data_IF_294344607471
#
_entry.id   IF_294344607471
#
_cell.length_a   1.000
_cell.length_b   1.000
_cell.length_c   1.000
_cell.angle_alpha   90.00
_cell.angle_beta   90.00
_cell.angle_gamma   90.00
#
_symmetry.space_group_name_H-M   'P 1'
#
loop_
_entity.id
_entity.type
_entity.pdbx_description
1 polymer ?
#
# COMPACT_ATOMS: atom_id res chain seq x y z
N UNK A 1 -0.35 26.03 -14.19
CA UNK A 1 0.51 27.30 -13.67
C UNK A 1 1.44 27.69 -12.69
N UNK A 2 1.06 26.68 -11.46
CA UNK A 2 1.91 26.55 -10.49
C UNK A 2 2.98 25.57 -10.50
N UNK A 3 2.52 24.40 -11.38
CA UNK A 3 3.43 23.33 -11.88
C UNK A 3 4.52 23.48 -12.83
N UNK A 4 3.72 24.49 -13.77
CA UNK A 4 4.76 25.14 -15.10
C UNK A 4 6.04 25.96 -14.48
N UNK A 5 6.00 27.17 -13.40
CA UNK A 5 7.08 27.42 -13.03
C UNK A 5 7.63 26.80 -12.44
N UNK A 6 7.08 25.77 -11.44
CA UNK A 6 8.28 25.22 -10.91
C UNK A 6 9.12 24.11 -11.15
N UNK A 7 8.71 23.86 -12.27
CA UNK A 7 9.34 23.10 -13.45
C UNK A 7 10.45 23.81 -14.26
N UNK A 8 10.86 25.51 -14.21
CA UNK A 8 11.79 25.85 -14.62
C UNK A 8 12.85 26.33 -13.43
N UNK A 9 12.50 25.89 -12.16
CA UNK A 9 12.84 26.49 -11.08
C UNK A 9 14.44 24.93 -11.02
N UNK A 10 13.44 23.88 -11.32
CA UNK A 10 13.96 22.70 -11.12
C UNK A 10 15.06 21.73 -12.18
N UNK A 11 14.99 22.74 -13.15
CA UNK A 11 15.83 22.52 -14.21
C UNK A 11 17.18 21.99 -14.10
N UNK A 12 17.69 22.95 -13.10
CA UNK A 12 19.36 22.71 -12.91
C UNK A 12 19.33 22.21 -11.60
N UNK A 13 18.43 22.11 -10.61
CA UNK A 13 18.37 21.42 -9.29
C UNK A 13 18.47 19.72 -9.33
N UNK A 14 19.98 19.59 -8.95
CA UNK A 14 19.60 17.68 -9.23
C UNK A 14 19.03 17.15 -8.31
N UNK A 15 18.87 18.33 -6.50
CA UNK A 15 18.62 17.44 -5.95
C UNK A 15 16.75 17.47 -6.07
N UNK A 16 16.20 18.06 -7.08
CA UNK A 16 14.73 18.45 -7.15
C UNK A 16 14.38 17.12 -8.01
N UNK A 17 15.25 17.02 -9.17
CA UNK A 17 14.99 16.18 -10.33
C UNK A 17 15.01 14.94 -9.47
N UNK A 18 16.56 14.42 -8.68
CA UNK A 18 16.26 12.81 -8.16
C UNK A 18 14.91 13.37 -7.15
N UNK A 19 14.19 13.67 -6.88
CA UNK A 19 13.46 13.76 -6.09
C UNK A 19 12.10 13.85 -6.74
N UNK A 20 11.94 14.59 -8.00
CA UNK A 20 10.62 14.51 -8.53
C UNK A 20 10.90 12.98 -9.55
N UNK A 21 11.94 12.44 -9.62
CA UNK A 21 12.23 10.92 -9.75
C UNK A 21 11.77 9.67 -9.02
N UNK A 22 12.00 10.06 -7.66
CA UNK A 22 11.08 9.34 -6.11
C UNK A 22 10.47 9.19 -6.06
N UNK A 23 9.62 10.73 -6.48
CA UNK A 23 8.17 10.64 -6.14
C UNK A 23 7.16 9.75 -7.36
N UNK A 24 7.41 10.09 -8.27
CA UNK A 24 7.29 8.75 -9.92
C UNK A 24 7.02 7.55 -9.46
N UNK A 25 8.51 7.17 -8.70
CA UNK A 25 8.78 5.75 -8.12
C UNK A 25 7.52 5.57 -6.96
N UNK A 26 7.30 6.36 -6.16
CA UNK A 26 6.73 6.47 -5.58
C UNK A 26 4.89 6.43 -5.51
N UNK A 27 4.69 6.76 -6.52
CA UNK A 27 3.40 6.94 -7.22
C UNK A 27 3.01 5.82 -8.20
N UNK A 28 4.23 5.06 -8.34
CA UNK A 28 4.29 3.55 -8.87
C UNK A 28 4.35 3.78 -10.67
N UNK A 29 4.79 5.02 -10.90
CA UNK A 29 4.75 5.35 -12.48
C UNK A 29 6.11 5.47 -13.15
N UNK A 30 6.18 3.70 -12.92
CA UNK A 30 7.43 3.08 -12.83
C UNK A 30 7.96 3.42 -14.54
N UNK A 31 7.53 3.83 -15.44
CA UNK A 31 8.20 4.09 -16.74
C UNK A 31 8.95 5.51 -16.41
N UNK A 32 7.82 6.65 -15.87
CA UNK A 32 8.48 7.95 -16.11
C UNK A 32 9.30 7.79 -15.07
N UNK A 33 9.39 6.98 -13.94
CA UNK A 33 10.49 7.08 -13.09
C UNK A 33 12.01 7.13 -13.87
N UNK A 34 11.85 5.78 -14.49
CA UNK A 34 13.20 5.07 -15.01
C UNK A 34 13.61 6.09 -15.98
N UNK A 35 12.92 6.30 -16.70
CA UNK A 35 13.25 7.70 -17.24
C UNK A 35 13.95 8.72 -17.15
N UNK A 36 13.44 9.39 -15.92
CA UNK A 36 14.20 9.99 -15.05
C UNK A 36 15.26 9.72 -14.43
N UNK A 37 15.59 8.54 -14.08
CA UNK A 37 17.01 8.19 -13.25
C UNK A 37 18.21 7.79 -14.37
N UNK A 38 17.82 7.42 -15.52
CA UNK A 38 18.19 7.08 -16.82
C UNK A 38 18.90 8.45 -17.46
N UNK A 39 17.96 9.50 -17.38
CA UNK A 39 18.35 10.79 -18.07
C UNK A 39 19.42 11.66 -16.78
N UNK A 40 19.21 11.33 -15.27
CA UNK A 40 20.36 11.35 -14.61
C UNK A 40 21.48 11.12 -14.13
N UNK A 41 21.55 9.62 -14.43
CA UNK A 41 22.63 8.96 -14.87
C UNK A 41 23.80 9.42 -15.95
N UNK A 42 22.64 9.89 -16.97
CA UNK A 42 23.44 10.02 -18.47
C UNK A 42 23.98 11.96 -18.33
N UNK A 43 23.57 12.18 -18.16
CA UNK A 43 23.19 13.87 -18.16
C UNK A 43 24.29 14.91 -17.10
N UNK A 44 24.23 14.21 -15.65
CA UNK A 44 24.32 14.43 -14.47
C UNK A 44 25.93 14.27 -14.47
N UNK A 45 27.21 15.43 -14.25
CA UNK A 45 28.80 14.73 -13.98
C UNK A 45 28.91 14.01 -13.18
N UNK A 46 27.94 14.59 -12.25
CA UNK A 46 27.99 13.51 -10.96
C UNK A 46 26.43 13.32 -10.14
N UNK A 47 26.18 12.24 -10.80
CA UNK A 47 24.95 12.38 -10.27
C UNK A 47 24.71 11.22 -9.12
N UNK A 48 24.02 11.49 -8.12
CA UNK A 48 23.68 10.80 -6.71
C UNK A 48 23.76 9.28 -7.12
N UNK A 49 24.81 8.58 -6.15
CA UNK A 49 24.47 7.10 -6.15
C UNK A 49 23.42 6.32 -6.55
N UNK A 50 22.02 6.74 -5.77
CA UNK A 50 20.96 6.44 -5.33
C UNK A 50 20.51 6.67 -6.24
N UNK A 51 20.46 7.08 -7.54
CA UNK A 51 20.02 6.78 -9.20
C UNK A 51 20.40 5.53 -9.50
N UNK A 52 21.81 4.79 -9.19
CA UNK A 52 21.18 3.68 -9.52
C UNK A 52 20.46 2.88 -8.80
N UNK A 53 20.78 2.68 -7.38
CA UNK A 53 19.78 2.10 -6.15
C UNK A 53 18.14 2.46 -7.10
N UNK A 54 17.18 3.30 -6.62
CA UNK A 54 16.19 3.09 -7.76
C UNK A 54 15.72 2.81 -9.08
N UNK A 55 16.69 2.88 -10.14
CA UNK A 55 16.45 2.71 -11.66
C UNK A 55 16.76 0.80 -11.21
N UNK A 56 17.11 0.53 -10.26
CA UNK A 56 16.99 -1.32 -10.00
C UNK A 56 15.89 -1.40 -9.47
N UNK A 57 15.41 -1.07 -8.44
CA UNK A 57 13.71 -0.94 -7.96
C UNK A 57 13.20 -0.89 -8.64
N UNK A 58 13.05 0.32 -9.38
CA UNK A 58 12.07 0.23 -10.94
C UNK A 58 11.96 -0.96 -11.67
N UNK A 59 13.12 -1.71 -12.30
CA UNK A 59 13.26 -2.58 -13.23
C UNK A 59 12.61 -4.13 -11.97
N UNK A 60 12.81 -3.79 -10.67
CA UNK A 60 12.12 -5.37 -9.94
C UNK A 60 11.03 -5.24 -9.37
N UNK A 61 10.94 -3.79 -9.85
CA UNK A 61 9.12 -3.61 -9.56
C UNK A 61 8.32 -3.66 -11.21
N UNK A 62 9.42 -3.95 -12.33
CA UNK A 62 8.24 -4.03 -13.47
C UNK A 62 8.43 -5.82 -13.82
N UNK A 63 9.09 -6.49 -12.79
CA UNK A 63 9.38 -8.02 -12.80
C UNK A 63 10.70 -7.69 -13.88
N UNK A 64 11.29 -7.24 -14.08
CA UNK A 64 12.84 -7.11 -15.06
C UNK A 64 13.78 -7.37 -14.08
N UNK A 65 13.68 -8.58 -13.40
CA UNK A 65 14.99 -8.76 -12.20
C UNK A 65 15.95 -9.03 -12.73
N UNK A 66 16.54 -9.69 -14.00
CA UNK A 66 17.64 -9.33 -14.54
C UNK A 66 18.74 -8.34 -14.73
N UNK A 67 17.87 -7.23 -15.27
CA UNK A 67 18.09 -5.95 -14.95
C UNK A 67 18.60 -5.27 -13.65
N UNK A 68 17.78 -5.35 -13.11
CA UNK A 68 17.56 -5.35 -11.75
C UNK A 68 18.77 -5.30 -11.02
N UNK A 69 19.13 -7.14 -11.47
CA UNK A 69 20.36 -7.71 -10.67
C UNK A 69 21.60 -6.78 -10.73
N UNK A 70 21.67 -6.50 -12.58
CA UNK A 70 22.73 -5.87 -13.11
C UNK A 70 22.73 -4.57 -12.27
N UNK A 71 21.89 -3.83 -12.21
CA UNK A 71 21.61 -2.19 -11.77
C UNK A 71 21.95 -2.20 -10.36
N UNK A 72 21.35 -3.20 -9.90
CA UNK A 72 22.13 -2.96 -8.39
C UNK A 72 23.66 -3.28 -7.83
N UNK A 73 23.93 -3.97 -8.78
CA UNK A 73 25.30 -4.13 -8.63
C UNK A 73 26.33 -3.90 -9.13
N UNK A 74 25.96 -2.95 -10.11
CA UNK A 74 26.18 -1.39 -10.77
C UNK A 74 26.25 -0.21 -9.24
N UNK A 75 25.53 -0.23 -8.70
CA UNK A 75 25.01 0.49 -6.97
C UNK A 75 26.14 0.19 -6.29
N UNK A 76 26.54 -1.40 -5.94
CA UNK A 76 27.21 -1.97 -5.02
C UNK A 76 28.73 -1.93 -5.64
N UNK A 77 28.74 -1.02 -6.80
CA UNK A 77 30.45 -1.05 -7.16
C UNK A 77 30.88 0.76 -6.81
N UNK A 78 29.72 1.52 -6.78
CA UNK A 78 29.60 2.82 -6.51
C UNK A 78 29.84 2.85 -4.78
N UNK A 79 29.95 2.20 -4.09
CA UNK A 79 29.86 1.90 -2.50
C UNK A 79 31.24 1.78 -2.07
N UNK A 80 31.36 2.42 -1.05
CA UNK A 80 32.65 1.67 -0.21
C UNK A 80 32.15 0.44 0.38
N UNK A 81 33.31 -0.44 0.49
CA UNK A 81 33.27 -1.75 1.20
C UNK A 81 32.49 -2.25 2.60
N UNK A 82 32.63 -1.04 3.21
CA UNK A 82 31.90 -0.69 4.77
C UNK A 82 30.67 -0.14 4.52
N UNK A 83 29.79 0.26 3.56
CA UNK A 83 28.85 0.74 3.54
C UNK A 83 27.56 0.13 3.87
N UNK A 84 26.59 0.77 4.81
CA UNK A 84 25.08 -0.11 5.48
C UNK A 84 24.46 -0.35 4.26
N UNK A 85 24.66 -0.02 3.50
CA UNK A 85 23.60 -0.28 2.64
C UNK A 85 23.72 -1.21 1.42
N UNK A 86 25.44 -1.85 1.60
CA UNK A 86 25.46 -3.28 1.00
C UNK A 86 24.81 -4.70 1.60
N UNK A 87 24.63 -4.87 2.49
CA UNK A 87 23.89 -5.70 2.78
C UNK A 87 22.72 -5.92 2.33
N UNK A 88 21.64 -4.74 2.82
CA UNK A 88 20.32 -4.50 2.18
C UNK A 88 20.45 -4.61 0.65
N UNK A 89 21.18 -4.48 0.16
CA UNK A 89 21.30 -4.16 -1.57
C UNK A 89 21.36 -6.03 -2.11
N UNK A 90 22.40 -6.48 -1.50
CA UNK A 90 22.68 -7.85 -1.53
C UNK A 90 20.94 -9.03 -1.15
N UNK A 91 20.87 -8.58 -0.40
CA UNK A 91 19.03 -9.12 -0.22
C UNK A 91 17.97 -8.72 -1.54
N UNK A 92 18.08 -7.63 -2.12
CA UNK A 92 17.18 -7.31 -3.23
C UNK A 92 17.84 -8.12 -4.57
N UNK A 93 19.11 -7.90 -4.50
CA UNK A 93 19.88 -9.20 -5.16
C UNK A 93 19.24 -11.03 -5.36
N UNK A 94 19.29 -10.80 -4.27
CA UNK A 94 18.62 -12.45 -4.13
C UNK A 94 16.90 -12.25 -3.96
N UNK A 95 16.52 -11.59 -3.47
CA UNK A 95 14.94 -10.96 -3.77
C UNK A 95 14.71 -11.51 -5.57
N UNK A 96 15.46 -10.59 -6.76
CA UNK A 96 15.17 -10.74 -8.20
C UNK A 96 15.69 -12.30 -8.46
N UNK A 97 17.04 -12.91 -7.69
CA UNK A 97 17.04 -14.14 -8.30
C UNK A 97 15.94 -15.19 -7.77
N UNK A 98 15.27 -15.17 -6.85
CA UNK A 98 14.46 -16.18 -6.72
C UNK A 98 13.22 -15.59 -6.82
N UNK A 99 12.89 -13.99 -7.52
CA UNK A 99 11.83 -13.73 -8.23
C UNK A 99 11.78 -14.56 -9.86
N UNK A 100 13.22 -14.63 -10.12
CA UNK A 100 13.53 -15.78 -11.73
C UNK A 100 12.76 -16.82 -11.52
N UNK A 101 12.73 -17.30 -10.39
CA UNK A 101 12.65 -18.61 -10.29
C UNK A 101 11.32 -19.03 -9.87
N UNK A 102 10.63 -18.05 -8.97
CA UNK A 102 9.38 -18.15 -9.07
C UNK A 102 8.29 -18.10 -10.12
N UNK A 103 8.94 -16.60 -11.34
CA UNK A 103 8.10 -16.62 -11.68
C UNK A 103 7.70 -17.68 -13.14
N UNK A 104 8.33 -18.87 -13.44
CA UNK A 104 8.25 -20.04 -13.79
C UNK A 104 7.51 -21.56 -13.10
N UNK A 105 6.96 -20.85 -11.62
CA UNK A 105 6.83 -21.91 -10.79
C UNK A 105 4.75 -21.57 -11.17
N UNK A 106 4.21 -22.64 -11.22
CA UNK A 106 2.64 -22.77 -11.23
C UNK A 106 2.62 -22.47 -10.17
N UNK A 107 1.44 -21.59 -9.91
CA UNK A 107 0.39 -21.01 -8.15
C UNK A 107 -0.02 -21.87 -8.37
N UNK A 108 -0.53 -23.04 -7.01
CA UNK A 108 -0.98 -24.15 -6.39
C UNK A 108 -2.59 -23.17 -5.82
N UNK A 109 -2.05 -21.60 -5.78
CA UNK A 109 -3.42 -20.91 -5.86
C UNK A 109 -4.07 -19.83 -6.80
N UNK A 110 -5.41 -20.05 -7.27
CA UNK A 110 -5.76 -18.63 -7.67
C UNK A 110 -6.07 -17.60 -7.28
N UNK A 111 -5.41 -16.43 -7.42
CA UNK A 111 -5.31 -15.19 -6.65
C UNK A 111 -6.27 -13.94 -7.84
N UNK A 112 -7.01 -13.90 -7.19
CA UNK A 112 -8.32 -13.15 -8.23
C UNK A 112 -8.34 -11.61 -7.93
N UNK A 113 -8.16 -10.37 -7.97
CA UNK A 113 -9.02 -9.40 -7.60
C UNK A 113 -10.74 -9.38 -7.69
N UNK A 114 -11.21 -9.17 -5.95
CA UNK A 114 -12.39 -9.13 -5.34
C UNK A 114 -13.62 -8.07 -6.49
N UNK A 115 -12.77 -7.33 -7.03
CA UNK A 115 -13.63 -6.34 -7.91
C UNK A 115 -14.30 -4.97 -7.29
N UNK A 116 -14.35 -4.24 -8.17
CA UNK A 116 -15.01 -2.55 -7.83
C UNK A 116 -15.81 -2.58 -6.29
N UNK A 117 -16.86 -3.67 -6.15
CA UNK A 117 -17.79 -3.83 -5.10
C UNK A 117 -16.73 -3.52 -3.77
N UNK A 118 -15.79 -4.38 -4.06
CA UNK A 118 -14.77 -4.25 -2.44
C UNK A 118 -13.53 -3.46 -2.35
N UNK A 119 -12.93 -4.15 -3.30
CA UNK A 119 -11.43 -2.91 -3.73
C UNK A 119 -12.17 -1.53 -4.30
N UNK A 120 -11.75 -0.49 -3.36
CA UNK A 120 -11.88 1.37 -4.31
C UNK A 120 -11.33 1.73 -4.44
N UNK A 121 -10.70 3.01 -4.78
CA UNK A 121 -9.54 3.35 -5.04
C UNK A 121 -9.00 3.86 -3.44
N UNK A 122 -10.04 3.41 -2.63
CA UNK A 122 -9.52 4.15 -0.82
C UNK A 122 -8.86 2.91 -0.44
N UNK A 123 -8.61 2.98 1.08
CA UNK A 123 -7.88 1.68 1.90
C UNK A 123 -8.97 0.82 2.34
N UNK A 124 -8.96 -0.63 1.83
CA UNK A 124 -9.53 -1.56 2.12
C UNK A 124 -8.51 -2.57 2.59
N UNK A 125 -8.50 -2.81 4.03
CA UNK A 125 -7.53 -3.84 4.96
C UNK A 125 -8.81 -4.45 5.66
N UNK A 126 -7.76 -5.27 6.89
CA UNK A 126 -8.62 -6.63 8.00
C UNK A 126 -9.25 -7.19 7.74
N UNK A 127 -9.04 -7.77 6.32
CA UNK A 127 -10.17 -8.91 6.03
C UNK A 127 -10.12 -10.19 7.14
N UNK A 128 -11.43 -10.28 7.05
CA UNK A 128 -11.91 -11.64 8.28
C UNK A 128 -12.55 -12.21 7.82
N UNK A 129 -12.44 -13.69 7.16
CA UNK A 129 -13.55 -14.71 6.97
C UNK A 129 -14.62 -14.66 7.72
N UNK A 130 -16.14 -14.62 7.63
CA UNK A 130 -17.09 -15.46 8.06
C UNK A 130 -16.74 -17.06 8.69
N UNK A 131 -16.93 -17.09 10.19
CA UNK A 131 -16.99 -18.49 10.58
C UNK A 131 -18.22 -19.12 10.35
N UNK A 132 -18.98 -18.57 10.26
CA UNK A 132 -20.71 -18.73 10.09
C UNK A 132 -20.78 -19.50 8.41
N UNK A 133 -20.20 -18.62 7.63
CA UNK A 133 -20.77 -17.99 6.31
C UNK A 133 -19.25 -18.32 5.67
N UNK A 134 -19.10 -19.39 4.60
CA UNK A 134 -18.55 -19.44 3.41
C UNK A 134 -17.85 -18.69 1.94
N UNK A 135 -19.54 -17.53 2.51
CA UNK A 135 -19.38 -16.85 0.92
C UNK A 135 -19.47 -14.92 1.67
N UNK A 136 -18.94 -14.96 3.14
CA UNK A 136 -19.08 -13.75 3.55
C UNK A 136 -17.97 -13.31 4.50
N UNK A 137 -17.53 -11.83 3.74
CA UNK A 137 -16.23 -11.39 4.15
C UNK A 137 -16.67 -10.17 4.82
N UNK A 138 -15.61 -9.90 6.37
CA UNK A 138 -15.83 -8.60 6.75
C UNK A 138 -14.16 -7.73 6.56
N UNK A 139 -14.34 -6.65 6.58
CA UNK A 139 -12.97 -5.67 6.60
C UNK A 139 -12.87 -4.32 6.95
N UNK A 140 -12.07 -4.12 6.99
CA UNK A 140 -12.29 -2.58 7.74
C UNK A 140 -11.68 -1.23 5.99
N UNK A 141 -12.31 -0.36 6.55
CA UNK A 141 -12.09 0.57 5.25
C UNK A 141 -12.24 2.09 5.25
N UNK A 142 -11.00 3.03 5.00
CA UNK A 142 -11.00 4.47 5.33
C UNK A 142 -11.63 5.16 3.73
N UNK A 143 -13.07 5.36 4.15
CA UNK A 143 -13.50 6.27 2.21
C UNK A 143 -14.41 7.06 2.65
N UNK A 144 -14.80 8.46 2.04
CA UNK A 144 -15.84 8.90 2.18
C UNK A 144 -16.95 8.43 2.60
N UNK A 145 -17.73 8.87 3.40
CA UNK A 145 -19.19 8.52 4.20
C UNK A 145 -18.97 7.39 5.27
N UNK A 146 -18.18 6.96 5.71
CA UNK A 146 -17.52 6.81 7.16
C UNK A 146 -18.24 7.17 8.35
N UNK A 147 -19.03 6.60 9.32
CA UNK A 147 -19.12 7.63 10.33
C UNK A 147 -18.23 8.24 11.12
N UNK A 148 -16.91 8.16 11.23
CA UNK A 148 -16.18 8.82 11.34
C UNK A 148 -15.94 10.67 10.93
N UNK A 149 -15.80 10.37 9.38
CA UNK A 149 -16.03 11.48 8.57
C UNK A 149 -14.22 12.18 8.27
N UNK A 150 -14.41 13.41 8.03
CA UNK A 150 -12.81 14.16 8.29
C UNK A 150 -12.34 14.29 9.60
N UNK A 151 -11.64 14.08 10.15
CA UNK A 151 -11.07 14.27 11.44
C UNK A 151 -9.41 14.60 11.40
N UNK A 152 -9.17 15.48 12.31
CA UNK A 152 -7.55 15.94 12.72
C UNK A 152 -6.99 15.32 13.73
N UNK A 153 -5.85 15.34 14.46
CA UNK A 153 -4.95 14.19 14.83
C UNK A 153 -5.71 14.54 16.53
N UNK A 154 -6.35 15.44 16.90
CA UNK A 154 -7.06 15.87 18.11
C UNK A 154 -8.41 15.44 18.04
N UNK A 155 -9.01 14.61 16.69
CA UNK A 155 -10.19 14.35 16.77
C UNK A 155 -11.37 14.60 16.77
N UNK A 156 -11.10 16.00 16.55
CA UNK A 156 -12.23 16.88 16.11
C UNK A 156 -12.54 16.90 14.24
N UNK A 157 -13.50 16.87 14.03
CA UNK A 157 -14.19 17.29 12.71
C UNK A 157 -13.40 18.51 11.75
N UNK A 158 -12.87 17.87 10.69
CA UNK A 158 -11.86 18.81 9.75
C UNK A 158 -11.73 18.41 8.39
N UNK A 159 -13.00 19.28 7.51
CA UNK A 159 -13.12 19.17 6.38
C UNK A 159 -12.37 19.57 5.39
N UNK A 160 -10.88 20.22 5.71
CA UNK A 160 -10.25 20.74 5.25
C UNK A 160 -8.69 19.67 4.77
N UNK A 161 -8.31 19.44 6.04
CA UNK A 161 -7.33 19.04 6.54
C UNK A 161 -7.40 17.72 6.83
N UNK A 162 -8.42 17.33 7.43
CA UNK A 162 -8.86 16.33 8.29
C UNK A 162 -8.45 15.18 7.52
N UNK A 163 -8.37 13.48 8.21
CA UNK A 163 -8.64 12.30 7.35
C UNK A 163 -10.01 11.42 7.38
N UNK A 164 -10.39 11.11 6.56
CA UNK A 164 -11.02 9.78 7.44
C UNK A 164 -10.82 8.67 8.42
N UNK A 165 -11.61 8.44 8.95
CA UNK A 165 -11.80 7.53 10.28
C UNK A 165 -12.26 5.88 9.40
N UNK A 166 -11.93 5.42 9.62
CA UNK A 166 -12.39 3.33 9.71
C UNK A 166 -13.32 3.30 10.20
N UNK A 167 -14.40 2.77 9.06
CA UNK A 167 -15.22 1.70 9.74
C UNK A 167 -15.08 0.79 9.39
N UNK A 168 -15.85 -0.34 9.59
CA UNK A 168 -15.91 -1.79 9.71
C UNK A 168 -17.33 -2.10 8.41
N UNK A 169 -16.93 -3.15 7.50
CA UNK A 169 -18.05 -3.57 6.65
C UNK A 169 -18.18 -5.26 6.87
N UNK A 170 -18.85 -5.38 5.78
CA UNK A 170 -19.35 -6.39 5.26
C UNK A 170 -19.86 -6.56 3.40
N UNK A 171 -18.96 -7.32 3.03
CA UNK A 171 -19.80 -8.01 1.75
C UNK A 171 -19.94 -9.62 1.86
N UNK A 172 -20.47 -9.84 0.82
CA UNK A 172 -21.23 -11.67 0.41
C UNK A 172 -20.87 -11.63 -0.72
N UNK A 173 -20.79 -13.25 -1.32
CA UNK A 173 -20.83 -13.52 -3.22
C UNK A 173 -22.24 -13.30 -3.40
N UNK A 174 -22.52 -12.99 -4.57
CA UNK A 174 -23.90 -13.29 -5.00
C UNK A 174 -24.04 -13.45 -5.96
N UNK A 175 -24.87 -14.32 -6.77
CA UNK A 175 -24.84 -15.03 -8.06
C UNK A 175 -23.74 -16.16 -7.87
N UNK A 176 -23.32 -16.35 -9.20
CA UNK A 176 -22.68 -17.66 -9.46
C UNK A 176 -21.23 -17.53 -8.71
N UNK A 177 -20.27 -16.14 -8.59
CA UNK A 177 -18.65 -16.07 -7.92
C UNK A 177 -18.53 -14.14 -7.72
N UNK A 178 -19.39 -13.48 -7.91
CA UNK A 178 -18.72 -12.28 -7.64
C UNK A 178 -19.52 -11.99 -6.57
N UNK A 179 -18.57 -11.03 -5.35
CA UNK A 179 -18.72 -10.08 -4.61
C UNK A 179 -19.30 -9.01 -4.83
N UNK A 180 -20.70 -9.16 -3.69
CA UNK A 180 -21.27 -8.16 -3.91
C UNK A 180 -21.09 -6.59 -3.22
N UNK A 181 -22.10 -5.67 -3.23
CA UNK A 181 -21.30 -4.41 -3.11
C UNK A 181 -20.92 -4.51 -1.35
N UNK A 182 -20.15 -3.93 -0.72
CA UNK A 182 -19.92 -3.61 0.84
C UNK A 182 -21.06 -2.69 1.09
N UNK A 183 -20.63 -3.37 2.33
CA UNK A 183 -21.79 -2.42 3.53
C UNK A 183 -21.36 -2.39 4.76
N UNK A 184 -21.60 -0.88 5.39
CA UNK A 184 -20.95 -0.95 6.57
C UNK A 184 -21.44 -1.97 7.34
N UNK A 185 -21.07 -1.76 8.31
CA UNK A 185 -21.83 -2.50 10.12
C UNK A 185 -22.52 -1.58 10.43
N UNK A 186 -23.21 -2.23 11.36
CA UNK A 186 -24.44 -1.01 12.25
C UNK A 186 -24.18 -0.35 13.08
N UNK A 187 -24.16 0.71 13.13
CA UNK A 187 -24.00 2.06 13.45
C UNK A 187 -23.67 2.16 15.47
N UNK A 188 -23.86 0.83 16.02
CA UNK A 188 -23.37 0.41 17.23
C UNK A 188 -22.35 -0.04 17.45
N UNK A 189 -21.17 -0.33 15.87
CA UNK A 189 -20.30 -0.92 16.04
C UNK A 189 -19.49 0.04 15.56
N UNK A 190 -19.78 1.24 14.54
CA UNK A 190 -19.20 1.75 13.69
C UNK A 190 -19.31 3.27 14.52
N UNK A 191 -18.60 3.76 14.95
CA UNK A 191 -18.94 5.64 15.16
C UNK A 191 -18.09 6.27 15.05
N UNK A 192 -17.67 7.48 15.59
CA UNK A 192 -17.41 8.80 15.01
C UNK A 192 -15.24 8.30 15.39
N UNK A 193 -14.89 6.94 15.81
CA UNK A 193 -13.71 6.89 16.31
C UNK A 193 -13.29 5.84 14.71
N UNK A 194 -12.17 5.43 14.86
CA UNK A 194 -11.46 4.22 13.78
C UNK A 194 -12.10 3.26 14.62
N UNK A 195 -12.63 2.35 13.61
CA UNK A 195 -12.94 0.30 13.59
C UNK A 195 -12.41 -0.32 13.14
N UNK A 196 -11.40 -1.18 13.71
CA UNK A 196 -10.92 -2.01 12.68
C UNK A 196 -11.19 -3.33 13.19
N UNK A 197 -11.89 -4.29 12.27
CA UNK A 197 -11.80 -5.64 12.03
C UNK A 197 -10.35 -6.56 12.74
N UNK A 198 -10.85 -7.48 13.99
CA UNK A 198 -9.87 -8.26 14.27
C UNK A 198 -9.79 -9.60 14.19
N UNK A 199 -10.64 -9.99 14.22
CA UNK A 199 -10.90 -11.50 14.41
C UNK A 199 -12.37 -11.75 14.85
N UNK A 200 -13.01 -13.02 14.78
CA UNK A 200 -14.59 -12.98 15.31
C UNK A 200 -14.01 -14.65 16.50
N UNK A 201 -14.52 -15.07 17.56
CA UNK A 201 -14.36 -16.71 17.78
C UNK A 201 -14.65 -17.77 17.46
N UNK A 202 -13.95 -18.76 17.78
CA UNK A 202 -14.53 -19.97 16.58
C UNK A 202 -15.81 -20.84 16.30
N UNK A 203 -16.78 -19.84 16.97
CA UNK A 203 -18.11 -20.36 16.44
C UNK A 203 -18.75 -18.70 16.18
N UNK A 204 -18.13 -17.95 16.15
CA UNK A 204 -18.38 -16.80 14.98
C UNK A 204 -19.60 -15.95 15.84
N UNK A 205 -19.85 -16.47 17.21
CA UNK A 205 -20.89 -15.39 18.40
C UNK A 205 -20.23 -14.28 18.72
N UNK A 206 -18.56 -14.22 18.51
CA UNK A 206 -18.18 -13.23 19.36
C UNK A 206 -16.99 -12.24 18.38
N UNK A 207 -17.34 -10.45 18.13
CA UNK A 207 -16.67 -10.64 17.86
C UNK A 207 -15.46 -9.58 18.24
N UNK A 208 -14.27 -9.63 17.84
CA UNK A 208 -13.08 -8.30 18.38
C UNK A 208 -12.65 -7.68 17.30
N UNK A 209 -12.99 -6.28 17.77
CA UNK A 209 -12.16 -4.88 17.01
C UNK A 209 -12.00 -4.53 17.61
N UNK A 210 -10.69 -3.38 16.89
CA UNK A 210 -10.02 -2.18 17.37
C UNK A 210 -11.19 -0.79 17.39
N UNK A 211 -10.88 -0.25 18.74
CA UNK A 211 -11.86 1.07 18.26
C UNK A 211 -10.92 2.38 19.27
N UNK A 212 -10.38 3.54 18.51
CA UNK A 212 -9.15 4.27 18.95
C UNK A 212 -9.31 5.32 18.03
N UNK A 213 -8.59 6.64 18.52
CA UNK A 213 -9.01 8.01 17.97
C UNK A 213 -7.68 7.84 16.74
N UNK A 214 -6.97 7.15 16.67
CA UNK A 214 -5.54 7.03 16.03
C UNK A 214 -5.55 5.79 16.13
N UNK A 215 -4.45 5.32 14.50
CA UNK A 215 -4.45 3.64 14.25
C UNK A 215 -3.82 3.19 15.35
N UNK A 216 -2.87 3.94 16.51
CA UNK A 216 -1.75 3.15 16.92
C UNK A 216 -2.39 3.41 18.68
N UNK A 217 -3.27 4.48 19.21
CA UNK A 217 -3.78 4.41 20.54
C UNK A 217 -5.38 4.38 20.62
N UNK A 218 -5.86 3.26 20.94
CA UNK A 218 -7.43 2.79 21.14
C UNK A 218 -7.22 1.70 22.14
N UNK A 219 -8.59 0.74 21.86
CA UNK A 219 -8.57 -0.31 22.50
C UNK A 219 -9.03 -1.04 21.63
N UNK A 220 -9.15 -2.82 22.32
CA UNK A 220 -9.42 -3.90 21.83
C UNK A 220 -11.03 -4.14 22.40
N UNK A 221 -11.96 -4.55 21.93
CA UNK A 221 -13.10 -4.34 22.25
C UNK A 221 -13.81 -5.81 21.60
N UNK A 222 -14.54 -5.94 22.71
CA UNK A 222 -15.47 -7.69 22.61
C UNK A 222 -16.45 -7.74 22.93
N UNK A 223 -16.86 -7.70 21.51
CA UNK A 223 -19.14 -7.58 21.56
C UNK A 223 -19.91 -9.29 21.31
N UNK A 224 -20.87 -9.51 21.51
CA UNK A 224 -21.83 -10.51 21.07
C UNK A 224 -22.24 -10.04 19.58
N UNK A 225 -21.89 -10.56 18.83
CA UNK A 225 -21.86 -10.79 17.85
C UNK A 225 -22.96 -12.21 17.27
N UNK A 226 -24.42 -11.39 16.87
CA UNK A 226 -25.48 -12.29 16.11
C UNK A 226 -25.09 -12.92 14.87
N UNK A 227 -25.27 -14.30 14.39
CA UNK A 227 -25.22 -14.46 12.99
C UNK A 227 -26.32 -14.18 12.34
N UNK A 228 -25.80 -12.74 11.62
CA UNK A 228 -26.45 -12.23 10.37
C UNK A 228 -26.70 -12.68 8.85
#
# INVERSE_FOLDING_TARGET
AVLSGARNLTKTDQEALFLQAVCHYQLNNLDEALALFQKQIKEEKDPYPECWLYTAKVYHAMHQFGKAIDVYKDYLRQLKSNDPNRRIVWDEVRRCANGIELQYKASEAGVENMGPAVNTEYDEFAPVLSQNFSNKLYFSSIRPGNMGGRRNAAGLRDERLGQYFSDMFSTQIEGMSQWGEARALHHLLNSPQHEVMLDFNKDGSVLYYFKGWSPERGQILIDTFKKV
#
